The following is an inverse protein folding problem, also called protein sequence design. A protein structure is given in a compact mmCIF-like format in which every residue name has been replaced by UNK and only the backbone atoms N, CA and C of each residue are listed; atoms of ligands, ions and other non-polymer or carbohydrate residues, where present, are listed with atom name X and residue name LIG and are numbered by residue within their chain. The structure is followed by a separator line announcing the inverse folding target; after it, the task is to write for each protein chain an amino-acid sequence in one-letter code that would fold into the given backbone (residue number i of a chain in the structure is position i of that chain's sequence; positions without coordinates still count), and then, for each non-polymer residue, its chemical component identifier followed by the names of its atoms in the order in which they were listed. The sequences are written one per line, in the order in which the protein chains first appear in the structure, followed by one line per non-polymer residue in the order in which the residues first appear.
data_IF_727365781292
#
_entry.id   IF_727365781292
#
_cell.length_a   1.000
_cell.length_b   1.000
_cell.length_c   1.000
_cell.angle_alpha   90.00
_cell.angle_beta   90.00
_cell.angle_gamma   90.00
#
_symmetry.space_group_name_H-M   'P 1'
#
loop_
_entity.id
_entity.type
_entity.pdbx_description
1 polymer ?
#
# COMPACT_ATOMS: atom_id res chain seq x y z
N UNK A 1 29.68 -21.28 -15.51
CA UNK A 1 28.32 -21.02 -14.29
C UNK A 1 28.24 -19.50 -14.10
N UNK A 2 27.33 -19.15 -14.44
CA UNK A 2 27.41 -17.19 -14.19
C UNK A 2 27.04 -17.16 -12.75
N UNK A 3 27.94 -16.61 -12.41
CA UNK A 3 28.03 -16.37 -10.76
C UNK A 3 26.43 -15.22 -10.45
N UNK A 4 25.76 -15.40 -9.75
CA UNK A 4 24.85 -14.31 -9.53
C UNK A 4 25.46 -13.34 -8.55
N UNK A 5 25.66 -11.95 -9.26
CA UNK A 5 25.55 -10.92 -8.45
C UNK A 5 24.59 -10.72 -7.24
N UNK A 6 24.47 -11.03 -5.91
CA UNK A 6 23.94 -11.07 -4.88
C UNK A 6 23.89 -9.73 -4.42
N UNK A 7 24.55 -8.81 -4.49
CA UNK A 7 24.60 -7.03 -4.28
C UNK A 7 24.14 -6.54 -5.31
N UNK A 8 24.00 -6.83 -6.11
CA UNK A 8 23.55 -5.62 -6.93
C UNK A 8 21.84 -6.10 -7.86
N UNK A 9 21.08 -6.87 -7.15
CA UNK A 9 20.29 -7.50 -7.55
C UNK A 9 19.23 -6.23 -7.80
N UNK A 10 18.49 -5.76 -8.91
CA UNK A 10 17.56 -4.86 -9.37
C UNK A 10 16.35 -4.95 -8.25
N UNK A 11 15.31 -4.06 -8.04
CA UNK A 11 13.89 -4.10 -7.46
C UNK A 11 12.97 -4.06 -8.65
N UNK A 12 11.70 -4.94 -8.73
CA UNK A 12 10.69 -4.86 -9.00
C UNK A 12 10.20 -3.37 -9.66
N UNK A 13 10.28 -3.18 -11.12
CA UNK A 13 10.10 -1.96 -12.15
C UNK A 13 8.66 -1.24 -11.00
N UNK A 14 7.58 -2.57 -10.70
CA UNK A 14 6.26 -1.86 -10.41
C UNK A 14 5.83 -2.75 -9.04
N UNK A 15 5.26 -2.32 -7.84
CA UNK A 15 4.46 -2.19 -7.00
C UNK A 15 3.06 -2.50 -6.52
N UNK A 16 2.08 -2.59 -5.61
CA UNK A 16 1.39 -2.33 -4.84
C UNK A 16 1.43 -2.86 -3.67
N UNK A 17 1.42 -1.90 -2.66
CA UNK A 17 1.45 -1.73 -0.95
C UNK A 17 0.11 -0.99 -0.27
N UNK A 18 -0.27 -2.59 0.14
CA UNK A 18 -1.46 -2.07 1.28
C UNK A 18 -0.44 -2.04 2.74
N UNK A 19 -0.46 -0.93 3.28
CA UNK A 19 0.15 -0.99 4.70
C UNK A 19 -1.04 -0.16 5.63
N UNK A 20 -0.74 -0.58 6.85
CA UNK A 20 -1.48 -0.15 7.85
C UNK A 20 -0.21 0.50 8.89
N UNK A 21 -0.18 1.71 9.28
CA UNK A 21 0.61 2.44 9.86
C UNK A 21 -0.17 2.73 11.26
N UNK A 22 0.54 2.32 12.48
CA UNK A 22 -0.14 2.21 13.76
C UNK A 22 1.01 2.85 14.59
N UNK A 23 1.01 4.01 15.13
CA UNK A 23 1.39 4.67 16.08
C UNK A 23 1.28 4.46 17.64
N UNK A 24 2.20 4.48 18.46
CA UNK A 24 2.41 3.40 19.60
C UNK A 24 2.23 4.05 21.06
N UNK A 25 2.03 4.17 21.77
CA UNK A 25 2.34 5.10 22.99
C UNK A 25 2.05 6.37 22.85
N UNK A 26 1.14 6.84 22.22
CA UNK A 26 0.74 8.35 22.12
C UNK A 26 -0.02 8.62 23.17
N UNK A 27 -0.61 7.90 24.55
CA UNK A 27 -0.81 8.44 25.88
C UNK A 27 -2.44 8.62 25.05
N UNK A 28 -3.09 8.46 23.81
CA UNK A 28 -4.79 8.67 23.58
C UNK A 28 -4.99 7.27 22.54
N UNK A 29 -6.23 6.83 22.48
CA UNK A 29 -6.69 5.41 22.04
C UNK A 29 -7.07 6.12 20.64
N UNK A 30 -7.57 7.34 20.17
CA UNK A 30 -7.56 7.76 18.98
C UNK A 30 -6.07 8.21 18.22
N UNK A 31 -5.90 7.69 17.02
CA UNK A 31 -4.66 7.65 16.08
C UNK A 31 -4.96 8.63 14.83
N UNK A 32 -6.22 8.83 14.51
CA UNK A 32 -6.92 9.88 13.53
C UNK A 32 -6.43 11.20 12.92
N UNK A 33 -5.32 11.48 14.06
CA UNK A 33 -4.65 12.57 13.49
C UNK A 33 -3.34 13.03 12.94
N UNK A 34 -2.56 11.49 13.28
CA UNK A 34 -1.76 11.01 12.90
C UNK A 34 -1.58 10.27 11.36
N UNK A 35 -3.00 9.82 11.37
CA UNK A 35 -3.17 9.04 10.08
C UNK A 35 -3.54 10.04 8.61
N UNK A 36 -4.17 11.09 9.66
CA UNK A 36 -4.38 12.55 8.51
C UNK A 36 -3.12 13.06 8.37
N UNK A 37 -1.90 13.11 8.51
CA UNK A 37 -0.74 13.57 8.77
C UNK A 37 0.15 12.42 7.30
N UNK A 38 -0.23 10.84 7.34
CA UNK A 38 0.00 10.04 6.32
C UNK A 38 -0.80 10.31 5.33
N UNK A 39 -1.88 10.65 5.30
CA UNK A 39 -2.54 10.72 4.48
C UNK A 39 -2.52 12.61 3.35
N UNK A 40 -1.78 12.96 3.77
CA UNK A 40 -1.10 14.62 3.12
C UNK A 40 0.37 14.26 2.94
N UNK A 41 0.94 13.38 3.56
CA UNK A 41 2.43 13.07 2.47
C UNK A 41 1.87 12.14 1.27
N UNK A 42 0.98 11.32 1.62
CA UNK A 42 0.74 10.14 0.10
C UNK A 42 0.18 11.54 -0.87
N UNK A 43 -0.39 12.15 -0.50
CA UNK A 43 -1.33 13.33 -1.79
C UNK A 43 -0.25 13.93 -1.91
N UNK A 44 0.28 14.51 -1.42
CA UNK A 44 1.97 15.55 -1.97
C UNK A 44 3.20 14.98 -2.82
N UNK A 45 2.66 13.13 -2.43
CA UNK A 45 4.14 12.28 -3.14
C UNK A 45 3.43 12.44 -4.94
N UNK A 46 1.97 12.64 -4.79
CA UNK A 46 1.61 12.16 -6.68
C UNK A 46 1.46 10.85 -6.44
N UNK A 47 2.11 10.08 -5.94
CA UNK A 47 1.44 8.57 -6.21
C UNK A 47 0.37 7.92 -6.43
N UNK A 48 -0.50 7.46 -6.83
CA UNK A 48 -1.64 6.81 -6.72
C UNK A 48 -2.00 6.21 -4.98
N UNK A 49 -3.29 6.79 -4.40
CA UNK A 49 -3.04 5.98 -3.28
C UNK A 49 -4.65 6.01 -3.14
N UNK A 50 -4.98 4.65 -2.14
CA UNK A 50 -6.64 4.52 -2.11
C UNK A 50 -6.37 4.41 -0.50
N UNK A 51 -7.23 5.15 0.25
CA UNK A 51 -7.19 4.75 1.71
C UNK A 51 -8.96 3.92 1.98
N UNK A 52 -8.70 3.05 2.94
CA UNK A 52 -9.51 2.40 3.36
C UNK A 52 -9.67 2.54 4.73
N UNK A 53 -10.69 1.61 5.54
CA UNK A 53 -10.77 1.14 7.35
C UNK A 53 -9.61 0.97 7.75
N UNK A 54 -8.81 -0.13 6.81
CA UNK A 54 -7.79 -0.75 7.70
C UNK A 54 -6.20 -0.15 7.18
N UNK A 55 -6.12 0.49 6.60
CA UNK A 55 -4.73 0.99 5.42
C UNK A 55 -5.06 1.78 4.82
N UNK A 56 -4.17 1.94 3.80
CA UNK A 56 -3.89 2.79 2.77
C UNK A 56 -3.27 1.22 1.61
N UNK A 57 -4.02 1.48 0.16
CA UNK A 57 -2.79 1.21 -0.73
C UNK A 57 -2.47 2.03 -1.70
N UNK A 58 -0.64 1.94 -2.16
CA UNK A 58 -0.29 2.82 -2.36
C UNK A 58 0.57 2.57 -3.60
N UNK A 59 0.29 2.70 -5.03
CA UNK A 59 0.93 2.09 -6.29
C UNK A 59 2.18 3.07 -6.84
N UNK A 60 3.12 2.28 -7.42
CA UNK A 60 4.06 2.87 -7.96
C UNK A 60 5.35 1.89 -8.01
N UNK A 61 6.61 2.41 -8.63
CA UNK A 61 7.94 2.38 -8.25
C UNK A 61 8.07 1.48 -7.26
N UNK A 62 9.31 0.54 -7.11
CA UNK A 62 9.06 -0.14 -5.56
C UNK A 62 9.75 1.18 -4.70
N UNK A 63 10.88 1.78 -5.51
CA UNK A 63 11.68 2.77 -4.55
C UNK A 63 10.66 3.79 -4.31
N UNK A 64 10.06 4.33 -5.29
CA UNK A 64 9.22 5.46 -5.07
C UNK A 64 7.84 5.00 -3.84
N UNK A 65 7.62 3.97 -3.92
CA UNK A 65 6.75 3.54 -2.58
C UNK A 65 7.03 3.31 -1.43
N UNK A 66 8.20 2.66 -1.49
CA UNK A 66 9.09 2.13 -0.04
C UNK A 66 9.41 3.50 0.81
N UNK A 67 10.10 4.29 -0.13
CA UNK A 67 10.31 5.78 0.00
C UNK A 67 9.17 6.47 0.67
N UNK A 68 7.77 6.93 0.19
CA UNK A 68 6.87 7.41 0.84
C UNK A 68 6.34 6.61 2.06
N UNK A 69 6.59 5.11 1.75
CA UNK A 69 6.02 4.87 3.19
C UNK A 69 7.16 5.02 4.36
N UNK A 70 8.68 5.65 3.94
CA UNK A 70 9.41 5.64 5.08
C UNK A 70 9.13 7.20 5.67
N UNK A 71 8.59 8.10 4.56
CA UNK A 71 8.18 9.51 4.64
C UNK A 71 6.98 9.62 5.78
N UNK A 72 6.00 8.72 5.61
CA UNK A 72 4.82 8.49 6.46
C UNK A 72 5.32 8.11 8.08
N UNK A 73 6.71 7.13 8.19
CA UNK A 73 6.64 7.36 9.70
C UNK A 73 7.33 8.71 10.02
N UNK A 74 8.48 9.14 9.15
CA UNK A 74 9.36 10.49 10.00
C UNK A 74 8.24 11.52 9.84
N UNK A 75 6.80 11.78 8.85
CA UNK A 75 5.82 12.79 9.73
C UNK A 75 5.28 12.69 10.82
N UNK A 76 4.65 11.05 11.72
CA UNK A 76 4.78 10.81 12.72
C UNK A 76 5.40 10.97 13.57
N UNK A 77 6.66 10.63 13.30
CA UNK A 77 7.86 11.44 14.55
C UNK A 77 7.86 12.31 14.34
N UNK A 78 7.51 13.36 13.49
CA UNK A 78 7.85 14.54 13.96
C UNK A 78 6.73 15.37 14.31
N UNK A 79 5.51 14.50 14.55
CA UNK A 79 4.17 15.06 15.18
C UNK A 79 4.72 14.52 16.92
N UNK A 80 5.66 13.97 17.00
CA UNK A 80 6.37 13.62 18.79
C UNK A 80 5.85 12.51 18.85
N UNK A 81 5.26 11.22 17.92
CA UNK A 81 4.93 9.41 18.12
C UNK A 81 6.70 9.42 18.10
N UNK A 82 7.09 8.48 19.28
CA UNK A 82 8.03 8.06 19.66
C UNK A 82 8.28 6.46 19.10
N UNK A 83 7.01 5.83 18.47
CA UNK A 83 7.40 4.60 17.77
C UNK A 83 6.33 4.45 17.26
N UNK A 84 6.56 3.85 16.02
CA UNK A 84 5.62 3.24 15.02
C UNK A 84 5.62 2.09 14.34
N UNK A 85 4.59 0.97 14.36
CA UNK A 85 4.67 0.06 13.72
C UNK A 85 3.80 -0.25 12.58
N UNK A 86 4.44 -0.53 11.36
CA UNK A 86 3.52 -1.02 10.50
C UNK A 86 3.30 -2.25 9.87
N UNK A 87 2.35 -2.38 9.65
CA UNK A 87 2.24 -3.89 8.51
C UNK A 87 1.44 -3.70 7.18
N UNK A 88 2.66 -4.22 6.54
CA UNK A 88 2.21 -4.12 4.92
C UNK A 88 2.04 -5.25 4.12
N UNK A 89 1.39 -5.76 3.04
CA UNK A 89 1.37 -6.40 2.25
C UNK A 89 1.74 -5.97 0.61
N UNK A 90 2.57 -6.58 0.21
CA UNK A 90 3.20 -5.71 -1.41
C UNK A 90 3.22 -7.18 -2.32
N UNK A 91 2.67 -6.38 -3.25
CA UNK A 91 2.54 -7.19 -4.76
C UNK A 91 3.36 -7.01 -5.92
N UNK A 92 3.82 -7.92 -6.30
CA UNK A 92 4.70 -7.20 -7.66
C UNK A 92 4.46 -8.58 -9.02
N UNK A 93 4.66 -8.21 -10.28
CA UNK A 93 4.10 -9.12 -11.04
C UNK A 93 5.08 -8.60 -12.35
N UNK A 94 5.50 -9.09 -13.59
CA UNK A 94 6.17 -9.06 -14.62
C UNK A 94 5.50 -9.67 -15.54
N UNK A 95 3.92 -10.03 -16.00
CA UNK A 95 3.60 -10.65 -16.65
C UNK A 95 2.21 -9.21 -17.28
N UNK A 96 2.13 -8.67 -16.62
CA UNK A 96 1.62 -7.59 -16.94
C UNK A 96 1.30 -6.55 -15.61
N UNK A 97 0.93 -5.07 -16.58
CA UNK A 97 0.46 -3.72 -15.51
C UNK A 97 -0.81 -4.27 -14.91
N UNK A 98 -1.35 -3.91 -13.79
CA UNK A 98 -2.15 -4.34 -13.08
C UNK A 98 -2.71 -3.41 -11.73
N UNK A 99 -3.19 -2.38 -11.41
CA UNK A 99 -3.48 -1.50 -10.38
C UNK A 99 -4.24 -2.35 -9.58
N UNK A 100 -4.45 -2.02 -7.83
CA UNK A 100 -5.28 -2.94 -6.80
C UNK A 100 -6.68 -2.67 -7.39
N UNK A 101 -7.14 -1.43 -8.29
CA UNK A 101 -8.50 -1.53 -8.49
C UNK A 101 -8.94 -2.47 -9.65
N UNK A 102 -8.31 -2.66 -10.39
CA UNK A 102 -8.16 -3.93 -11.63
C UNK A 102 -8.50 -4.82 -11.51
N UNK A 103 -7.74 -5.32 -9.68
CA UNK A 103 -8.09 -6.63 -9.32
C UNK A 103 -9.67 -6.62 -8.78
N UNK A 104 -9.87 -5.52 -7.67
CA UNK A 104 -11.17 -5.36 -7.27
C UNK A 104 -11.69 -5.75 -8.33
N UNK A 105 -12.03 -4.88 -9.54
CA UNK A 105 -12.82 -4.97 -11.04
C UNK A 105 -12.96 -6.35 -11.65
N UNK A 106 -11.95 -7.08 -11.33
CA UNK A 106 -12.16 -9.13 -11.85
C UNK A 106 -12.82 -9.51 -10.82
N UNK A 107 -12.50 -9.35 -8.78
CA UNK A 107 -13.55 -10.26 -8.82
C UNK A 107 -14.87 -9.88 -9.06
N UNK A 108 -15.06 -8.44 -8.76
CA UNK A 108 -16.50 -8.18 -9.25
C UNK A 108 -17.16 -8.36 -10.13
N UNK A 109 -16.63 -8.25 -11.53
CA UNK A 109 -16.66 -8.84 -12.46
C UNK A 109 -17.39 -10.73 -12.68
N UNK A 110 -16.32 -11.04 -11.83
CA UNK A 110 -16.90 -12.70 -11.84
C UNK A 110 -18.30 -13.02 -10.73
N UNK A 111 -18.13 -12.21 -9.57
CA UNK A 111 -19.44 -11.83 -8.53
C UNK A 111 -20.72 -12.02 -9.74
N UNK A 112 -20.52 -10.69 -10.54
CA UNK A 112 -21.87 -10.37 -11.29
C UNK A 112 -22.13 -11.67 -12.19
N UNK A 113 -21.23 -12.55 -12.74
CA UNK A 113 -21.38 -13.41 -13.77
C UNK A 113 -22.30 -14.28 -13.17
N UNK A 114 -21.59 -15.05 -11.89
CA UNK A 114 -22.06 -15.84 -10.71
C UNK A 114 -23.42 -15.73 -10.35
N UNK A 115 -24.26 -14.21 -10.43
CA UNK A 115 -25.72 -14.20 -10.22
C UNK A 115 -26.51 -13.94 -11.38
N UNK A 116 -26.17 -14.02 -12.58
CA UNK A 116 -26.74 -13.98 -13.64
C UNK A 116 -26.57 -15.44 -14.03
N UNK A 117 -25.89 -16.10 -14.18
CA UNK A 117 -26.29 -17.97 -14.08
C UNK A 117 -26.76 -18.59 -13.52
N UNK A 118 -27.23 -18.50 -12.07
CA UNK A 118 -28.14 -18.75 -10.88
C UNK A 118 -29.56 -18.05 -11.31
N UNK A 119 -29.95 -16.94 -11.72
CA UNK A 119 -31.08 -16.59 -12.31
C UNK A 119 -31.90 -16.97 -13.30
N UNK A 120 -31.19 -17.90 -14.36
CA UNK A 120 -31.38 -18.38 -15.64
C UNK A 120 -31.84 -19.78 -15.21
N UNK A 121 -31.54 -20.60 -13.60
CA UNK A 121 -31.64 -21.95 -13.87
C UNK A 121 -33.31 -22.18 -12.79
#
# INVERSE_FOLDING_TARGET
MSFRDYANIETPASCYVDFCLIPVGTGNVSVAKEVAEVQRVLAASGLKSTMHSAGTTVEGSWDEVMKVIGQVHAVVHQGGVKRVQTSMRVGTRIDKKQTAEDKVKRVQAILSEDQTGESSA
#
